data_IF_806624837733
#
_entry.id   IF_806624837733
#
_cell.length_a   1.000
_cell.length_b   1.000
_cell.length_c   1.000
_cell.angle_alpha   90.00
_cell.angle_beta   90.00
_cell.angle_gamma   90.00
#
_symmetry.space_group_name_H-M   'P 1'
#
loop_
_entity.id
_entity.type
_entity.pdbx_description
1 polymer ?
#
# COMPACT_ATOMS: atom_id res chain seq x y z
N UNK A 1 -41.94 -17.45 25.66
CA UNK A 1 -41.87 -16.35 25.10
C UNK A 1 -43.33 -15.82 24.49
N UNK A 2 -44.02 -14.76 25.51
CA UNK A 2 -45.53 -14.55 25.43
C UNK A 2 -45.42 -13.70 24.23
N UNK A 3 -46.71 -14.17 23.85
CA UNK A 3 -47.17 -13.04 22.62
C UNK A 3 -47.14 -11.98 22.66
N UNK A 4 -46.06 -11.23 22.08
CA UNK A 4 -46.12 -9.52 22.35
C UNK A 4 -47.25 -9.29 21.37
N UNK A 5 -48.23 -8.25 22.43
CA UNK A 5 -49.72 -7.65 22.19
C UNK A 5 -49.00 -7.14 20.90
N UNK A 6 -50.18 -6.88 19.45
CA UNK A 6 -50.16 -5.54 18.76
C UNK A 6 -49.81 -4.09 18.61
N UNK A 7 -50.20 -3.64 20.13
CA UNK A 7 -49.90 -2.23 20.91
C UNK A 7 -48.58 -2.69 21.04
N UNK A 8 -47.90 -3.42 21.92
CA UNK A 8 -46.20 -3.79 21.98
C UNK A 8 -45.87 -3.94 20.60
N UNK A 9 -45.92 -4.55 19.83
CA UNK A 9 -45.58 -4.51 18.30
C UNK A 9 -45.46 -3.43 17.70
N UNK A 10 -46.55 -2.74 17.53
CA UNK A 10 -46.50 -1.41 17.05
C UNK A 10 -45.23 -0.51 17.52
N UNK A 11 -45.54 -0.37 18.58
CA UNK A 11 -44.46 0.73 19.31
C UNK A 11 -42.60 0.09 19.03
N UNK A 12 -42.51 -1.14 19.48
CA UNK A 12 -41.74 -1.77 18.51
C UNK A 12 -41.17 -1.05 17.33
N UNK A 13 -41.95 -1.32 16.60
CA UNK A 13 -41.63 -1.57 15.23
C UNK A 13 -41.40 0.46 14.72
N UNK A 14 -42.00 1.24 15.73
CA UNK A 14 -41.91 2.91 15.99
C UNK A 14 -40.87 3.40 16.04
N UNK A 15 -39.99 2.03 16.84
CA UNK A 15 -38.83 2.31 17.54
C UNK A 15 -37.65 2.07 16.74
N UNK A 16 -37.83 0.89 16.55
CA UNK A 16 -36.99 0.75 15.04
C UNK A 16 -36.98 1.36 14.01
N UNK A 17 -37.75 1.53 13.78
CA UNK A 17 -37.82 2.82 12.32
C UNK A 17 -37.09 4.38 12.90
N UNK A 18 -37.12 4.74 14.01
CA UNK A 18 -36.65 6.19 14.19
C UNK A 18 -34.85 5.36 14.38
N UNK A 19 -34.89 4.66 15.40
CA UNK A 19 -33.66 4.51 15.62
C UNK A 19 -32.51 4.00 14.12
N UNK A 20 -33.50 3.24 13.28
CA UNK A 20 -33.30 3.23 11.74
C UNK A 20 -32.65 4.76 11.53
N UNK A 21 -33.74 5.30 11.44
CA UNK A 21 -33.26 6.94 10.35
C UNK A 21 -32.46 7.64 11.09
N UNK A 22 -31.96 7.42 12.38
CA UNK A 22 -30.75 8.15 13.14
C UNK A 22 -29.42 7.12 12.62
N UNK A 23 -29.32 6.00 12.65
CA UNK A 23 -28.09 5.43 12.26
C UNK A 23 -27.94 5.53 11.27
N UNK A 24 -29.06 5.51 10.14
CA UNK A 24 -28.51 6.16 8.58
C UNK A 24 -28.12 7.68 8.15
N UNK A 25 -28.41 7.98 9.20
CA UNK A 25 -28.02 9.45 9.51
C UNK A 25 -25.98 9.93 9.89
N UNK A 26 -25.72 8.68 10.84
CA UNK A 26 -24.55 9.14 11.00
C UNK A 26 -25.08 9.31 12.65
N UNK A 27 -25.97 9.00 13.21
CA UNK A 27 -25.77 9.73 14.89
C UNK A 27 -25.75 8.44 15.73
N UNK A 28 -24.43 7.86 15.34
CA UNK A 28 -24.20 6.58 16.23
C UNK A 28 -23.98 6.84 17.92
N UNK A 29 -24.18 6.13 18.42
CA UNK A 29 -24.08 6.05 19.69
C UNK A 29 -22.03 5.94 19.94
N UNK A 30 -21.44 6.20 20.44
CA UNK A 30 -20.05 6.12 20.86
C UNK A 30 -19.34 4.95 20.89
N UNK A 31 -18.52 4.33 19.98
CA UNK A 31 -18.12 3.12 19.73
C UNK A 31 -18.42 1.90 18.90
N UNK A 32 -20.06 2.39 18.59
CA UNK A 32 -20.82 1.60 17.75
C UNK A 32 -21.02 1.73 16.73
N UNK A 33 -21.39 0.50 15.48
CA UNK A 33 -21.33 1.24 14.42
C UNK A 33 -23.02 1.23 13.74
N UNK A 34 -22.67 1.85 12.62
CA UNK A 34 -24.47 1.46 11.39
C UNK A 34 -24.37 -0.14 11.60
N UNK A 35 -24.97 -1.01 12.61
CA UNK A 35 -25.25 -2.23 11.91
C UNK A 35 -26.38 -3.08 12.96
N UNK A 36 -27.09 -4.09 12.21
CA UNK A 36 -28.35 -4.33 12.79
C UNK A 36 -28.49 -4.83 14.41
N UNK A 37 -26.73 -4.99 15.28
CA UNK A 37 -26.79 -5.07 16.61
C UNK A 37 -27.14 -4.05 17.29
N UNK A 38 -26.73 -2.95 16.38
CA UNK A 38 -26.81 -1.46 17.39
C UNK A 38 -28.17 -0.98 17.09
N UNK A 39 -28.91 -1.14 15.95
CA UNK A 39 -30.39 -0.83 15.51
C UNK A 39 -31.27 -1.92 16.39
N UNK A 40 -31.05 -2.84 16.75
CA UNK A 40 -31.67 -4.36 17.85
C UNK A 40 -31.36 -3.04 19.20
N UNK A 41 -30.12 -2.36 19.96
CA UNK A 41 -29.70 -2.10 20.92
C UNK A 41 -30.40 -0.91 21.27
N UNK A 42 -30.57 0.07 19.85
CA UNK A 42 -30.96 1.55 20.01
C UNK A 42 -32.41 1.29 19.98
N UNK A 43 -33.14 0.62 19.59
CA UNK A 43 -34.73 0.10 19.31
C UNK A 43 -35.31 -0.63 20.76
N UNK A 44 -34.39 -1.05 21.42
CA UNK A 44 -35.14 -2.30 22.57
C UNK A 44 -34.94 -3.08 22.44
N UNK A 45 -35.36 -3.93 21.25
CA UNK A 45 -35.56 -4.63 20.68
C UNK A 45 -34.79 -5.98 20.96
N UNK A 46 -34.82 -7.89 21.20
CA UNK A 46 -33.96 -8.53 20.79
C UNK A 46 -33.55 -8.46 19.38
N UNK A 47 -31.89 -8.73 19.15
CA UNK A 47 -31.53 -8.74 17.95
C UNK A 47 -32.26 -10.00 16.92
N UNK A 48 -32.85 -11.45 17.82
CA UNK A 48 -33.03 -12.23 17.05
C UNK A 48 -34.50 -11.82 16.49
N UNK A 49 -35.22 -10.81 16.77
CA UNK A 49 -36.39 -10.35 15.96
C UNK A 49 -36.22 -10.56 14.56
N UNK A 50 -34.88 -9.56 14.15
CA UNK A 50 -34.48 -9.51 12.81
C UNK A 50 -34.25 -10.93 11.85
N UNK A 51 -34.27 -11.65 12.19
CA UNK A 51 -33.79 -13.41 12.20
C UNK A 51 -34.85 -13.82 11.91
N UNK A 52 -35.23 -14.94 10.77
CA UNK A 52 -36.29 -16.10 10.63
C UNK A 52 -35.77 -16.78 11.74
N UNK A 53 -36.54 -17.63 12.13
CA UNK A 53 -36.54 -18.61 13.46
C UNK A 53 -37.21 -19.93 12.69
N UNK A 54 -36.49 -20.77 13.12
CA UNK A 54 -37.11 -22.64 12.46
C UNK A 54 -37.92 -22.90 14.05
N UNK A 55 -38.98 -22.61 13.52
CA UNK A 55 -40.22 -23.90 14.72
C UNK A 55 -39.56 -25.41 14.88
N UNK A 56 -40.36 -26.21 15.86
CA UNK A 56 -39.86 -27.55 16.20
C UNK A 56 -39.82 -28.73 14.93
N UNK A 57 -40.81 -28.16 14.01
CA UNK A 57 -41.40 -28.96 13.13
C UNK A 57 -40.71 -28.87 11.82
N UNK A 58 -39.77 -27.87 12.29
CA UNK A 58 -38.37 -27.73 10.70
C UNK A 58 -39.05 -26.62 10.01
N UNK A 59 -40.47 -25.67 9.98
CA UNK A 59 -40.53 -24.75 9.35
C UNK A 59 -40.14 -23.47 9.71
N UNK A 60 -39.55 -22.35 8.75
CA UNK A 60 -39.07 -20.91 8.77
C UNK A 60 -40.03 -20.48 8.76
N UNK A 61 -40.48 -19.18 10.49
CA UNK A 61 -41.24 -18.28 10.22
C UNK A 61 -40.20 -17.00 10.50
N UNK A 62 -40.78 -16.11 9.73
CA UNK A 62 -40.48 -15.04 9.91
C UNK A 62 -40.27 -14.51 11.37
N UNK A 63 -39.11 -13.75 11.64
CA UNK A 63 -38.83 -12.85 12.69
C UNK A 63 -39.92 -11.71 12.53
N UNK A 64 -40.20 -10.77 14.09
CA UNK A 64 -41.71 -10.30 14.20
C UNK A 64 -40.60 -8.82 13.57
N UNK A 65 -39.43 -8.62 12.78
CA UNK A 65 -39.45 -7.30 12.87
C UNK A 65 -38.19 -7.62 11.55
N UNK A 66 -38.34 -8.82 10.67
CA UNK A 66 -37.20 -9.38 10.44
C UNK A 66 -37.28 -7.84 8.58
N UNK A 67 -38.62 -8.02 8.45
CA UNK A 67 -38.81 -7.13 7.17
C UNK A 67 -38.06 -5.35 7.34
N UNK A 68 -38.01 -4.76 8.90
CA UNK A 68 -37.06 -4.33 9.21
C UNK A 68 -35.64 -4.36 8.91
N UNK A 69 -35.23 -5.31 9.52
CA UNK A 69 -33.57 -5.87 9.06
C UNK A 69 -33.35 -5.51 8.01
N UNK A 70 -34.26 -6.35 7.12
CA UNK A 70 -33.86 -5.86 5.54
C UNK A 70 -33.92 -4.85 4.73
N UNK A 71 -34.88 -4.16 4.98
CA UNK A 71 -35.22 -2.23 4.96
C UNK A 71 -34.13 -1.66 5.30
N UNK A 72 -33.39 -1.92 6.47
CA UNK A 72 -32.20 -1.24 6.91
C UNK A 72 -30.87 -1.38 6.38
N UNK A 73 -30.70 -2.79 5.64
CA UNK A 73 -29.66 -3.50 5.39
C UNK A 73 -29.69 -3.07 3.73
N UNK A 74 -30.88 -2.59 3.12
CA UNK A 74 -30.85 -2.39 1.69
C UNK A 74 -30.77 -0.97 1.75
N UNK A 75 -31.27 -0.10 2.96
CA UNK A 75 -31.10 1.33 2.52
C UNK A 75 -29.40 2.13 3.16
N UNK A 76 -28.92 0.84 4.24
CA UNK A 76 -27.58 1.01 4.10
C UNK A 76 -26.47 0.77 2.94
N UNK A 77 -27.21 0.05 2.24
CA UNK A 77 -26.37 -0.41 0.93
C UNK A 77 -26.11 0.69 0.09
N UNK A 78 -27.61 1.54 0.01
CA UNK A 78 -27.99 2.18 -0.96
C UNK A 78 -26.81 3.34 -0.54
N UNK A 79 -26.87 3.88 0.01
CA UNK A 79 -26.26 4.82 0.64
C UNK A 79 -24.31 4.54 0.87
N UNK A 80 -23.92 3.72 0.90
CA UNK A 80 -22.57 2.80 0.54
C UNK A 80 -22.45 3.17 -0.64
N UNK A 81 -22.89 2.47 -1.88
CA UNK A 81 -22.97 1.95 -2.74
C UNK A 81 -23.27 3.97 -3.74
N UNK A 82 -23.65 4.85 -3.09
CA UNK A 82 -23.79 6.43 -3.39
C UNK A 82 -22.72 6.93 -2.82
N UNK A 83 -21.61 6.88 -2.39
CA UNK A 83 -20.29 6.90 -1.30
C UNK A 83 -20.46 7.42 0.17
N UNK A 84 -21.41 7.42 0.45
CA UNK A 84 -22.13 8.02 1.71
C UNK A 84 -21.42 6.53 3.14
N UNK A 85 -20.95 7.16 3.73
CA UNK A 85 -20.28 6.26 4.83
C UNK A 85 -20.77 6.42 6.04
N UNK A 86 -22.03 6.41 6.42
CA UNK A 86 -22.45 6.45 7.93
C UNK A 86 -21.70 6.61 8.76
N UNK A 87 -21.01 5.12 8.64
CA UNK A 87 -20.23 4.44 9.71
C UNK A 87 -18.39 5.49 9.52
N UNK A 88 -17.60 6.72 10.28
CA UNK A 88 -16.73 6.99 9.72
C UNK A 88 -15.76 5.68 10.12
N UNK A 89 -15.68 4.59 10.66
CA UNK A 89 -14.36 3.52 10.47
C UNK A 89 -14.53 2.78 9.54
N UNK A 90 -15.65 2.45 8.75
CA UNK A 90 -15.63 2.75 7.50
C UNK A 90 -14.91 3.34 6.45
N UNK A 91 -15.18 4.67 6.69
CA UNK A 91 -13.76 5.19 5.40
C UNK A 91 -12.73 5.32 6.14
N UNK A 92 -12.26 5.17 7.62
CA UNK A 92 -11.28 5.37 7.99
C UNK A 92 -10.44 3.52 6.98
N UNK A 93 -11.19 2.66 7.53
CA UNK A 93 -10.48 1.76 7.30
C UNK A 93 -10.10 1.18 5.34
N UNK A 94 -10.78 2.42 5.21
CA UNK A 94 -10.66 2.26 3.43
C UNK A 94 -9.20 3.03 3.26
N UNK A 95 -9.18 4.19 3.83
CA UNK A 95 -8.16 4.79 3.70
C UNK A 95 -6.69 4.27 4.45
N UNK A 96 -6.71 3.33 5.25
CA UNK A 96 -5.63 2.30 5.78
C UNK A 96 -5.62 1.62 5.02
N UNK A 97 -6.72 0.87 4.82
CA UNK A 97 -6.43 -0.47 3.19
C UNK A 97 -5.60 0.92 2.43
N UNK A 98 -5.99 1.56 1.44
CA UNK A 98 -5.17 2.16 0.23
C UNK A 98 -3.58 2.58 1.03
N UNK A 99 -3.21 2.72 2.75
CA UNK A 99 -1.93 3.30 2.42
C UNK A 99 -1.51 2.07 3.02
N UNK A 100 -1.75 0.85 3.68
CA UNK A 100 -1.29 -0.31 3.28
C UNK A 100 -0.86 -0.53 2.14
N UNK A 101 -1.68 -0.81 1.09
CA UNK A 101 -1.52 -0.99 -0.26
C UNK A 101 -0.51 -0.42 -0.89
N UNK A 102 -0.07 1.21 -0.20
CA UNK A 102 1.20 1.92 -1.04
C UNK A 102 2.36 1.87 -0.14
N UNK A 103 2.24 1.23 0.92
CA UNK A 103 3.19 0.70 1.81
C UNK A 103 4.29 -0.58 1.18
N UNK A 104 2.92 -1.49 1.11
CA UNK A 104 3.25 -2.77 0.84
C UNK A 104 4.05 -2.59 -0.78
N UNK A 105 3.48 -1.82 -1.92
CA UNK A 105 4.54 -1.41 -3.19
C UNK A 105 5.55 -0.78 -2.91
N UNK A 106 5.40 0.08 -2.19
CA UNK A 106 7.08 0.80 -2.00
C UNK A 106 8.49 0.06 -1.05
N UNK A 107 7.63 -0.85 -0.66
CA UNK A 107 8.66 -1.78 0.89
C UNK A 107 9.26 -2.86 -0.67
N UNK A 108 8.40 -3.48 -1.67
CA UNK A 108 8.54 -4.29 -2.18
C UNK A 108 9.31 -3.56 -3.69
N UNK A 109 9.56 -2.71 -4.35
CA UNK A 109 10.39 -1.80 -5.10
C UNK A 109 11.56 -1.30 -4.01
N UNK A 110 11.72 -1.28 -2.67
CA UNK A 110 12.99 -0.94 -2.15
C UNK A 110 13.40 -2.20 -2.10
N UNK A 111 13.06 -3.58 -1.52
CA UNK A 111 13.37 -4.84 -1.33
C UNK A 111 14.24 -5.53 -2.76
N UNK A 112 13.56 -4.75 -3.83
CA UNK A 112 14.18 -4.84 -5.29
C UNK A 112 15.47 -3.90 -5.64
N UNK A 113 15.56 -3.18 -5.05
CA UNK A 113 16.76 -2.08 -5.29
C UNK A 113 17.77 -2.46 -4.25
N UNK A 114 17.60 -2.92 -3.00
CA UNK A 114 18.80 -3.90 -1.98
C UNK A 114 19.46 -4.70 -2.62
N UNK A 115 18.18 -5.73 -3.36
CA UNK A 115 18.88 -6.99 -4.28
C UNK A 115 19.67 -6.71 -5.05
N UNK A 116 19.20 -5.77 -5.99
CA UNK A 116 20.29 -5.46 -6.86
C UNK A 116 21.60 -4.38 -6.92
N UNK A 117 21.52 -4.02 -5.88
CA UNK A 117 22.56 -3.25 -5.10
C UNK A 117 23.42 -3.67 -4.88
N UNK A 118 23.03 -5.11 -3.74
CA UNK A 118 23.68 -6.28 -3.16
C UNK A 118 24.67 -6.86 -4.17
N UNK A 119 23.92 -7.42 -5.58
CA UNK A 119 24.47 -8.14 -6.33
C UNK A 119 25.36 -7.48 -7.16
N UNK A 120 25.18 -6.03 -7.43
CA UNK A 120 26.16 -5.18 -8.14
C UNK A 120 27.34 -5.25 -7.43
N UNK A 121 27.65 -5.11 -6.18
CA UNK A 121 28.39 -5.06 -4.84
C UNK A 121 29.27 -6.06 -4.73
N UNK A 122 28.64 -7.38 -4.46
CA UNK A 122 29.02 -8.75 -4.76
C UNK A 122 30.05 -8.73 -6.26
N UNK A 123 29.44 -8.70 -7.59
CA UNK A 123 29.87 -8.75 -8.58
C UNK A 123 31.17 -7.87 -8.70
N UNK A 124 30.98 -6.51 -8.22
CA UNK A 124 32.30 -5.32 -8.23
C UNK A 124 33.53 -5.21 -7.75
N UNK A 125 33.30 -6.31 -6.17
CA UNK A 125 34.06 -6.53 -5.30
C UNK A 125 34.91 -7.91 -6.09
N UNK A 126 33.95 -9.06 -7.02
CA UNK A 126 34.76 -9.98 -7.39
C UNK A 126 35.48 -9.28 -8.02
N UNK A 127 35.46 -8.51 -9.29
CA UNK A 127 35.91 -7.99 -10.24
C UNK A 127 37.15 -7.43 -9.15
N UNK A 128 37.52 -6.57 -8.82
CA UNK A 128 38.49 -5.27 -8.16
C UNK A 128 39.42 -6.36 -7.78
N UNK A 129 38.95 -8.07 -7.04
CA UNK A 129 39.59 -8.49 -6.44
C UNK A 129 40.97 -9.54 -7.83
N UNK A 130 39.87 -10.06 -8.48
CA UNK A 130 40.44 -10.90 -9.75
C UNK A 130 41.39 -9.81 -10.46
N UNK A 131 41.23 -8.32 -10.63
CA UNK A 131 42.07 -7.38 -11.21
C UNK A 131 42.94 -7.05 -10.25
N UNK A 132 43.11 -7.08 -8.81
CA UNK A 132 43.94 -6.88 -8.46
C UNK A 132 45.39 -8.37 -8.50
N UNK A 133 44.56 -9.66 -7.91
CA UNK A 133 45.45 -10.99 -8.75
C UNK A 133 46.15 -10.75 -9.67
N UNK A 134 45.66 -10.73 -10.76
CA UNK A 134 46.14 -10.30 -12.45
C UNK A 134 47.15 -9.41 -12.17
N UNK A 135 47.23 -8.51 -11.38
CA UNK A 135 48.44 -7.07 -11.87
C UNK A 135 49.23 -7.94 -10.78
N UNK A 136 49.42 -8.34 -9.95
CA UNK A 136 50.08 -9.05 -8.42
C UNK A 136 51.07 -9.58 -9.72
N UNK A 137 50.59 -10.77 -10.21
CA UNK A 137 50.89 -12.25 -11.29
C UNK A 137 51.76 -11.09 -11.86
N UNK A 138 51.59 -10.59 -12.86
CA UNK A 138 52.01 -9.66 -14.24
C UNK A 138 53.26 -9.31 -13.39
N UNK A 139 53.22 -8.34 -12.46
CA UNK A 139 54.69 -7.28 -11.16
C UNK A 139 55.53 -8.97 -10.91
N UNK A 140 54.65 -9.72 -10.34
CA UNK A 140 56.17 -10.90 -10.52
C UNK A 140 56.43 -12.32 -11.11
N UNK A 141 56.16 -11.77 -12.23
CA UNK A 141 56.61 -12.20 -12.73
C UNK A 141 56.03 -11.48 -14.54
N UNK A 142 57.35 -10.38 -14.72
CA UNK A 142 57.54 -9.72 -15.91
C UNK A 142 57.86 -10.61 -17.10
N UNK A 143 56.94 -10.23 -18.30
CA UNK A 143 57.10 -11.33 -19.60
C UNK A 143 58.86 -10.77 -20.24
N UNK A 144 59.46 -11.95 -20.25
CA UNK A 144 61.01 -11.23 -20.66
C UNK A 144 61.12 -10.12 -21.56
N UNK A 145 61.33 -9.17 -21.54
CA UNK A 145 61.50 -7.94 -22.71
C UNK A 145 61.33 -8.21 -24.11
N UNK A 146 60.35 -8.25 -24.45
CA UNK A 146 60.82 -8.41 -26.38
C UNK A 146 61.06 -6.85 -26.12
N UNK A 147 62.58 -7.14 -26.98
CA UNK A 147 63.08 -5.71 -27.33
C UNK A 147 62.50 -4.90 -28.12
N UNK A 148 62.10 -3.36 -27.27
CA UNK A 148 61.26 -2.57 -28.05
C UNK A 148 62.43 -2.05 -29.43
N UNK A 149 62.09 -2.10 -30.15
CA UNK A 149 62.24 -1.50 -31.56
C UNK A 149 63.32 -0.06 -31.35
N UNK A 150 64.55 -0.11 -31.64
CA UNK A 150 65.37 0.69 -31.48
C UNK A 150 65.16 1.91 -31.83
N UNK A 151 64.70 3.26 -30.88
CA UNK A 151 63.91 4.25 -31.21
C UNK A 151 65.37 4.82 -31.93
N UNK A 152 65.17 5.82 -32.99
CA UNK A 152 66.34 6.54 -33.72
C UNK A 152 67.01 7.59 -33.12
N UNK A 153 67.51 7.93 -32.59
CA UNK A 153 68.96 8.97 -31.99
C UNK A 153 68.48 10.05 -32.43
N UNK A 154 67.76 11.04 -31.79
CA UNK A 154 67.75 12.54 -31.73
C UNK A 154 67.92 13.66 -33.29
N UNK A 155 66.42 13.81 -33.57
CA UNK A 155 66.70 15.14 -34.37
C UNK A 155 67.22 15.93 -33.32
N UNK A 156 67.84 17.24 -33.52
CA UNK A 156 68.63 18.31 -33.01
C UNK A 156 67.37 19.12 -33.13
N UNK A 157 66.88 19.68 -32.25
CA UNK A 157 66.04 20.95 -31.71
C UNK A 157 66.98 21.52 -31.26
N UNK A 158 67.74 22.19 -31.52
CA UNK A 158 68.43 24.23 -31.65
C UNK A 158 67.17 24.48 -30.72
N UNK A 159 67.72 25.31 -29.79
CA UNK A 159 66.77 25.66 -28.81
C UNK A 159 66.10 26.51 -28.56
N UNK A 160 64.70 26.62 -28.41
CA UNK A 160 63.63 27.97 -28.24
C UNK A 160 62.39 27.71 -27.15
N UNK A 161 62.43 28.17 -25.45
CA UNK A 161 61.64 28.31 -24.80
C UNK A 161 60.22 27.26 -24.56
N UNK A 162 61.13 26.73 -23.19
CA UNK A 162 60.28 26.09 -21.81
C UNK A 162 58.79 27.57 -22.12
N UNK A 163 57.80 27.79 -21.61
CA UNK A 163 56.87 27.66 -20.95
C UNK A 163 55.77 27.56 -20.61
N UNK A 164 55.16 26.54 -19.47
CA UNK A 164 54.18 26.12 -18.77
C UNK A 164 52.74 27.31 -19.24
N UNK A 165 51.55 26.23 -19.19
CA UNK A 165 50.67 26.15 -17.90
C UNK A 165 49.37 25.62 -18.48
N UNK A 166 48.96 24.96 -17.02
CA UNK A 166 48.09 24.02 -16.73
C UNK A 166 46.53 24.72 -17.24
N UNK A 167 45.55 24.07 -17.36
CA UNK A 167 44.22 24.24 -17.30
C UNK A 167 43.46 23.02 -17.86
N UNK A 168 42.58 22.07 -16.94
CA UNK A 168 41.14 21.73 -16.25
C UNK A 168 40.30 21.03 -17.51
N UNK A 169 40.23 19.63 -16.67
CA UNK A 169 39.19 19.09 -17.00
C UNK A 169 37.74 19.94 -16.87
N UNK A 170 36.47 19.64 -17.78
CA UNK A 170 35.37 18.58 -17.80
C UNK A 170 34.55 19.08 -19.19
N UNK A 171 33.68 18.12 -19.21
CA UNK A 171 32.83 18.01 -20.48
C UNK A 171 31.22 18.77 -20.69
N UNK A 172 30.97 19.00 -21.59
CA UNK A 172 29.58 19.84 -21.84
C UNK A 172 28.43 19.29 -21.62
N UNK A 173 27.63 19.93 -20.76
CA UNK A 173 25.97 19.50 -20.83
C UNK A 173 25.38 20.04 -21.35
N UNK A 174 24.22 19.22 -22.30
CA UNK A 174 23.55 19.91 -23.20
C UNK A 174 21.89 20.08 -22.33
N UNK A 175 21.60 21.09 -22.67
CA UNK A 175 20.11 21.44 -22.41
C UNK A 175 19.15 21.94 -23.87
N UNK A 176 17.81 21.20 -23.98
CA UNK A 176 17.22 22.08 -24.85
C UNK A 176 15.98 20.96 -24.43
N UNK A 177 15.03 21.40 -23.48
CA UNK A 177 13.60 22.02 -23.96
C UNK A 177 12.80 21.92 -25.11
N UNK A 178 11.84 21.01 -24.70
CA UNK A 178 10.69 20.66 -24.90
C UNK A 178 9.20 21.45 -24.00
N UNK A 179 8.46 22.80 -24.42
CA UNK A 179 7.70 23.25 -24.14
C UNK A 179 6.66 22.57 -24.58
#
# INVERSE_FOLDING_TARGET
MGRITDTERARNEAAVRSAMDRLLRGELPAGRGCDLKTLAAEAGVTRTGFYPKKDRDGTVREGPYQYLGDEFVRRLRALQEAGTAPDPRDAQIQRLKTQNAELKTRLAARDKTIEDLTAFKRLALSRIAAQHDEIMHLRTHPSPETPLPIQPTSVPHDAAMVIALRGRFLPMFHPGIGV
#
